data_IF_705690516295
#
_entry.id   IF_705690516295
#
_cell.length_a   1.000
_cell.length_b   1.000
_cell.length_c   1.000
_cell.angle_alpha   90.00
_cell.angle_beta   90.00
_cell.angle_gamma   90.00
#
_symmetry.space_group_name_H-M   'P 1'
#
loop_
_entity.id
_entity.type
_entity.pdbx_description
1 polymer ?
#
# COMPACT_ATOMS: atom_id res chain seq x y z
N UNK A 1 -31.46 -19.99 3.95
CA UNK A 1 -30.88 -19.04 3.10
C UNK A 1 -29.60 -19.24 2.91
N UNK A 2 -29.42 -19.37 1.48
CA UNK A 2 -27.76 -19.63 1.08
C UNK A 2 -26.88 -18.86 1.72
N UNK A 3 -25.93 -19.26 2.67
CA UNK A 3 -24.43 -18.68 2.42
C UNK A 3 -23.91 -18.54 0.76
N UNK A 4 -23.94 -17.23 0.57
CA UNK A 4 -23.66 -16.63 -0.67
C UNK A 4 -21.46 -16.22 -0.09
N UNK A 5 -21.28 -17.72 -0.60
CA UNK A 5 -20.11 -17.76 -0.71
C UNK A 5 -18.91 -16.72 -1.22
N UNK A 6 -18.02 -16.01 -0.60
CA UNK A 6 -17.46 -14.62 -1.22
C UNK A 6 -16.84 -15.56 -2.01
N UNK A 7 -17.18 -14.98 -3.38
CA UNK A 7 -16.44 -15.75 -4.84
C UNK A 7 -15.32 -14.76 -4.84
N UNK A 8 -14.28 -15.30 -4.09
CA UNK A 8 -12.58 -14.65 -3.55
C UNK A 8 -12.01 -15.80 -3.20
N UNK A 9 -11.41 -16.15 -4.77
CA UNK A 9 -10.64 -17.85 -4.75
C UNK A 9 -9.42 -17.92 -3.98
N UNK A 10 -9.40 -16.52 -3.49
CA UNK A 10 -7.89 -16.29 -2.29
C UNK A 10 -7.66 -15.96 -1.41
N UNK A 11 -7.02 -16.51 -0.71
CA UNK A 11 -6.87 -16.44 1.04
C UNK A 11 -6.19 -15.18 1.23
N UNK A 12 -6.80 -15.28 2.45
CA UNK A 12 -6.22 -13.58 3.64
C UNK A 12 -5.02 -13.03 3.36
N UNK A 13 -4.12 -14.17 2.68
CA UNK A 13 -2.67 -13.61 2.40
C UNK A 13 -2.07 -12.85 0.99
N UNK A 14 -3.26 -13.54 0.16
CA UNK A 14 -3.17 -13.36 -1.11
C UNK A 14 -3.69 -12.04 -1.30
N UNK A 15 -4.81 -11.97 -0.58
CA UNK A 15 -5.30 -10.31 -0.57
C UNK A 15 -4.35 -9.40 0.09
N UNK A 16 -3.60 -9.51 1.07
CA UNK A 16 -3.00 -9.01 1.86
C UNK A 16 -1.46 -8.44 1.11
N UNK A 17 -0.95 -9.75 0.29
CA UNK A 17 0.41 -9.53 -0.65
C UNK A 17 -0.53 -8.62 -1.82
N UNK A 18 -1.76 -8.28 -2.53
CA UNK A 18 -2.21 -7.77 -3.48
C UNK A 18 -2.25 -6.06 -2.82
N UNK A 19 -3.29 -5.77 -1.71
CA UNK A 19 -3.03 -4.62 -1.19
C UNK A 19 -1.66 -4.22 -0.67
N UNK A 20 -0.51 -5.04 -0.19
CA UNK A 20 0.61 -4.45 -0.38
C UNK A 20 1.35 -4.05 -1.92
N UNK A 21 1.28 -4.90 -3.27
CA UNK A 21 1.56 -4.68 -4.25
C UNK A 21 1.09 -3.36 -4.56
N UNK A 22 0.01 -3.09 -4.60
CA UNK A 22 -1.18 -1.72 -5.10
C UNK A 22 -0.79 -0.75 -4.37
N UNK A 23 -0.82 -0.92 -3.27
CA UNK A 23 -0.20 0.52 -2.26
C UNK A 23 1.19 1.05 -2.05
N UNK A 24 1.88 -0.54 -2.52
CA UNK A 24 3.45 0.20 -3.13
C UNK A 24 3.34 0.68 -5.01
N UNK A 25 2.51 0.71 -5.84
CA UNK A 25 2.42 0.78 -6.99
C UNK A 25 1.83 2.39 -6.88
N UNK A 26 0.75 2.81 -6.00
CA UNK A 26 0.42 3.89 -5.74
C UNK A 26 1.62 4.37 -5.15
N UNK A 27 2.41 4.53 -4.45
CA UNK A 27 3.56 5.28 -3.79
C UNK A 27 4.65 5.69 -4.64
N UNK A 28 4.80 4.82 -5.90
CA UNK A 28 5.74 5.07 -6.91
C UNK A 28 5.25 5.95 -7.51
N UNK A 29 4.15 6.08 -8.10
CA UNK A 29 3.16 7.01 -9.11
C UNK A 29 3.39 8.72 -8.28
N UNK A 30 3.39 8.39 -7.17
CA UNK A 30 2.97 9.58 -6.19
C UNK A 30 4.22 9.94 -5.87
N UNK A 31 5.78 9.74 -5.81
CA UNK A 31 6.86 9.42 -6.17
C UNK A 31 7.47 10.73 -7.03
N UNK A 32 6.64 10.09 -8.40
CA UNK A 32 6.63 10.97 -9.42
C UNK A 32 6.12 11.82 -9.67
N UNK A 33 5.08 11.89 -8.86
CA UNK A 33 4.43 12.87 -9.33
C UNK A 33 4.78 14.45 -8.26
N UNK A 34 6.03 13.96 -7.07
CA UNK A 34 6.21 14.73 -6.37
C UNK A 34 7.91 15.23 -7.09
N UNK A 35 8.22 14.35 -7.77
CA UNK A 35 9.60 14.64 -8.49
C UNK A 35 8.72 16.09 -9.97
N UNK A 36 7.79 15.40 -10.37
CA UNK A 36 7.10 16.62 -11.61
C UNK A 36 6.92 17.58 -10.64
N UNK A 37 6.07 17.99 -9.74
CA UNK A 37 5.72 19.49 -9.04
C UNK A 37 7.08 19.66 -8.85
N UNK A 38 8.33 19.11 -8.00
CA UNK A 38 9.57 19.70 -7.68
C UNK A 38 10.14 20.09 -9.28
N UNK A 39 9.81 20.01 -10.03
CA UNK A 39 10.40 20.22 -11.21
C UNK A 39 9.72 21.02 -12.48
N UNK A 40 9.32 22.34 -11.79
CA UNK A 40 7.93 23.15 -12.27
C UNK A 40 8.65 23.66 -13.66
N UNK A 41 7.66 24.29 -14.81
CA UNK A 41 8.04 25.37 -16.23
C UNK A 41 7.97 26.57 -15.58
N UNK A 42 7.03 26.53 -14.63
CA UNK A 42 6.91 27.92 -13.86
C UNK A 42 7.06 28.00 -12.12
N UNK A 43 6.15 28.52 -11.49
CA UNK A 43 6.33 29.08 -10.31
C UNK A 43 6.18 27.43 -9.39
N UNK A 44 6.74 27.26 -8.40
CA UNK A 44 6.35 25.77 -7.96
C UNK A 44 4.97 26.08 -7.06
N UNK A 45 4.09 25.19 -7.18
CA UNK A 45 3.19 24.73 -6.11
C UNK A 45 3.11 24.04 -4.85
N UNK A 46 3.98 25.22 -3.65
CA UNK A 46 4.28 24.47 -2.48
C UNK A 46 3.40 23.90 -1.80
N UNK A 47 2.12 24.23 -2.08
CA UNK A 47 1.32 23.32 -1.37
C UNK A 47 0.28 21.95 -2.36
N UNK A 48 0.54 22.22 -3.13
CA UNK A 48 0.93 20.68 -4.05
C UNK A 48 1.83 19.90 -3.48
N UNK A 49 3.20 20.43 -3.61
CA UNK A 49 4.15 19.54 -3.16
C UNK A 49 3.84 19.20 -1.53
N UNK A 50 3.56 19.44 -0.71
CA UNK A 50 3.35 19.84 0.91
C UNK A 50 2.12 18.52 0.78
N UNK A 51 0.90 18.49 0.28
CA UNK A 51 -0.13 17.69 0.38
C UNK A 51 0.32 16.40 -0.65
N UNK A 52 0.98 15.91 -1.68
CA UNK A 52 1.48 15.14 -1.86
C UNK A 52 2.68 14.35 -1.17
N UNK A 53 3.75 15.14 -0.38
CA UNK A 53 4.31 14.74 0.64
C UNK A 53 3.57 14.19 1.86
N UNK A 54 2.84 14.65 2.32
CA UNK A 54 1.65 14.27 3.45
C UNK A 54 1.23 12.76 2.99
N UNK A 55 0.60 13.12 2.02
CA UNK A 55 -0.23 11.22 1.50
C UNK A 55 1.29 10.31 1.16
N UNK A 56 2.41 10.56 0.85
CA UNK A 56 3.30 9.97 0.64
C UNK A 56 3.76 9.15 1.81
N UNK A 57 3.71 10.10 2.84
CA UNK A 57 4.03 9.72 4.14
C UNK A 57 2.98 8.73 4.96
N UNK A 58 2.04 9.14 4.50
CA UNK A 58 0.42 8.29 5.19
C UNK A 58 1.14 7.14 4.44
N UNK A 59 1.04 6.98 3.37
CA UNK A 59 0.84 5.89 2.37
C UNK A 59 1.80 4.74 2.69
N UNK A 60 3.44 5.41 3.52
CA UNK A 60 4.45 4.58 3.71
C UNK A 60 4.06 3.98 5.30
N UNK A 61 3.84 4.65 6.20
CA UNK A 61 2.86 4.14 7.06
C UNK A 61 2.16 2.86 6.98
N UNK A 62 1.10 3.13 6.28
CA UNK A 62 0.22 1.83 6.00
C UNK A 62 1.04 0.88 5.75
N UNK A 63 1.86 1.40 4.57
CA UNK A 63 2.38 -0.25 3.65
C UNK A 63 3.65 -1.10 4.84
N UNK A 64 3.91 -0.08 5.70
CA UNK A 64 4.60 -0.82 6.26
C UNK A 64 3.79 -1.58 7.37
N UNK A 65 2.83 -1.30 8.12
CA UNK A 65 1.75 -1.61 8.43
C UNK A 65 1.30 -3.07 8.19
N UNK A 66 0.65 -3.35 6.96
CA UNK A 66 0.57 -3.94 6.25
C UNK A 66 1.65 -5.01 5.86
N UNK A 67 2.96 -4.52 6.01
CA UNK A 67 4.32 -5.80 6.16
C UNK A 67 4.40 -6.49 7.33
N UNK A 68 4.62 -5.24 8.11
CA UNK A 68 4.15 -5.98 9.95
C UNK A 68 3.08 -7.31 9.93
N UNK A 69 1.82 -7.06 9.45
CA UNK A 69 0.92 -8.07 9.33
C UNK A 69 1.15 -9.18 8.47
N UNK A 70 1.71 -9.00 7.20
CA UNK A 70 2.16 -9.94 6.51
C UNK A 70 3.28 -10.86 7.28
N UNK A 71 4.23 -10.38 8.05
CA UNK A 71 5.02 -11.01 8.75
C UNK A 71 4.25 -12.04 9.50
N UNK A 72 3.47 -11.65 10.49
CA UNK A 72 2.73 -12.28 11.81
C UNK A 72 2.11 -13.64 10.96
N UNK A 73 1.09 -13.30 10.13
CA UNK A 73 0.55 -14.39 9.01
C UNK A 73 1.85 -15.35 8.66
N UNK A 74 2.55 -15.01 8.21
CA UNK A 74 3.54 -16.10 7.86
C UNK A 74 4.55 -16.59 9.13
N UNK A 75 4.59 -16.33 10.69
CA UNK A 75 4.88 -17.07 11.73
C UNK A 75 3.94 -17.95 12.04
N UNK A 76 2.55 -17.29 11.90
CA UNK A 76 1.41 -18.25 12.65
C UNK A 76 1.71 -19.34 11.48
N UNK A 77 1.30 -19.20 10.52
CA UNK A 77 1.59 -20.34 9.33
C UNK A 77 3.06 -21.25 9.70
N UNK A 78 3.79 -20.60 10.25
CA UNK A 78 5.10 -21.65 10.47
C UNK A 78 4.84 -21.97 11.61
N UNK A 79 4.35 -22.16 12.86
CA UNK A 79 4.12 -22.58 14.08
C UNK A 79 3.23 -23.12 14.41
N UNK A 80 1.88 -23.36 13.44
CA UNK A 80 0.94 -24.66 12.93
C UNK A 80 1.65 -25.90 12.00
N UNK A 81 2.77 -26.26 11.75
CA UNK A 81 2.67 -27.53 11.21
C UNK A 81 1.55 -28.22 11.36
N UNK A 82 0.81 -28.78 10.07
CA UNK A 82 -0.12 -30.17 9.80
C UNK A 82 0.61 -31.06 10.40
#
# INVERSE_FOLDING_TARGET
>A
MANVGNTSGSTPFEELCLEILNLNDEIQNLVREIAHLNHPIGRPDFGAIEEARKKLTNKRMKLQELCEKKREVMKEKKETPQ
#
